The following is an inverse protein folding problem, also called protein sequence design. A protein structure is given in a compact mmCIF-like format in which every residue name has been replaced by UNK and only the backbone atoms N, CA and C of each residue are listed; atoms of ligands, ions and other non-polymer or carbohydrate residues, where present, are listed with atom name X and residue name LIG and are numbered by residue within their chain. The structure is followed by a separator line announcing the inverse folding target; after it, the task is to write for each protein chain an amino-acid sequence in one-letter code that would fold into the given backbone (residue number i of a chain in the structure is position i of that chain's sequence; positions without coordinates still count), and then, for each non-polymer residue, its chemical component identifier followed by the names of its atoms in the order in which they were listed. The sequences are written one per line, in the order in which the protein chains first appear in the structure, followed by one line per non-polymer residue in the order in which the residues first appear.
data_IF_235772839642
#
_entry.id   IF_235772839642
#
_cell.length_a   1.000
_cell.length_b   1.000
_cell.length_c   1.000
_cell.angle_alpha   90.00
_cell.angle_beta   90.00
_cell.angle_gamma   90.00
#
_symmetry.space_group_name_H-M   'P 1'
#
loop_
_entity.id
_entity.type
_entity.pdbx_description
1 polymer ?
#
# COMPACT_ATOMS: atom_id res chain seq x y z
N UNK A 1 17.26 21.15 -19.41
CA UNK A 1 15.65 19.66 -19.55
C UNK A 1 15.24 20.14 -18.45
N UNK A 2 14.03 20.87 -18.53
CA UNK A 2 13.04 21.19 -17.13
C UNK A 2 12.54 19.69 -16.42
N UNK A 3 13.07 19.42 -14.75
CA UNK A 3 12.88 18.20 -14.21
C UNK A 3 11.58 17.45 -14.59
N UNK A 4 11.11 16.66 -15.27
CA UNK A 4 10.25 15.85 -15.60
C UNK A 4 9.55 15.66 -14.12
N UNK A 5 8.21 16.10 -13.80
CA UNK A 5 7.42 16.22 -12.50
C UNK A 5 7.70 14.45 -12.14
N UNK A 6 8.04 14.37 -11.50
CA UNK A 6 8.05 12.63 -10.72
C UNK A 6 6.47 12.56 -10.76
N UNK A 7 5.84 11.56 -10.90
CA UNK A 7 4.47 11.03 -10.57
C UNK A 7 4.42 10.59 -9.03
N UNK A 8 3.42 11.21 -7.84
CA UNK A 8 3.00 10.38 -6.73
C UNK A 8 1.87 9.89 -6.99
N UNK A 9 1.81 8.81 -5.86
CA UNK A 9 0.93 7.52 -5.58
C UNK A 9 0.94 7.50 -3.89
N UNK A 10 -0.60 8.12 -3.65
CA UNK A 10 -0.26 7.90 -1.82
C UNK A 10 -1.41 6.76 -2.22
N UNK A 11 -0.82 5.97 -0.96
CA UNK A 11 -0.91 4.82 -0.51
C UNK A 11 -2.17 5.41 0.66
N UNK A 12 -3.53 5.09 1.16
CA UNK A 12 -4.26 5.04 2.15
C UNK A 12 -4.19 3.61 2.80
N UNK A 13 -4.04 3.34 4.04
CA UNK A 13 -3.89 2.07 4.95
C UNK A 13 -4.61 3.25 6.57
N UNK A 14 -5.48 1.84 6.73
CA UNK A 14 -6.29 1.56 7.91
C UNK A 14 -8.01 2.78 8.11
N UNK A 15 -7.28 3.59 7.01
CA UNK A 15 -9.14 4.39 6.55
C UNK A 15 -10.24 3.72 6.54
N UNK A 16 -10.40 2.56 6.21
CA UNK A 16 -11.49 1.64 5.63
C UNK A 16 -11.55 0.08 6.06
N UNK A 17 -12.56 -0.13 5.97
CA UNK A 17 -12.83 -1.56 6.63
C UNK A 17 -12.86 -1.54 4.80
N UNK A 18 -12.03 -2.70 4.04
CA UNK A 18 -12.97 -3.02 2.51
C UNK A 18 -13.96 -3.94 2.91
N UNK A 19 -14.87 -3.62 2.60
CA UNK A 19 -16.01 -4.74 2.12
C UNK A 19 -16.02 -6.07 1.21
N UNK A 20 -14.70 -5.33 0.36
CA UNK A 20 -14.17 -5.63 -0.61
C UNK A 20 -13.29 -7.32 -0.95
N UNK A 21 -14.01 -8.68 -0.55
CA UNK A 21 -13.12 -9.65 -0.27
C UNK A 21 -11.74 -9.88 -0.30
N UNK A 22 -11.56 -10.52 0.55
CA UNK A 22 -10.06 -11.17 0.88
C UNK A 22 -9.72 -11.45 -0.21
N UNK A 23 -9.14 -11.08 -1.20
CA UNK A 23 -8.34 -11.00 -2.32
C UNK A 23 -6.84 -12.06 -2.29
N UNK A 24 -6.69 -13.21 -2.82
CA UNK A 24 -5.44 -14.42 -2.61
C UNK A 24 -4.30 -13.47 -2.72
N UNK A 25 -3.02 -13.44 -1.95
CA UNK A 25 -2.04 -12.43 -1.93
C UNK A 25 -1.45 -11.82 -3.32
N UNK A 26 -1.36 -12.94 -3.95
CA UNK A 26 -0.86 -12.94 -5.46
C UNK A 26 -1.80 -11.92 -6.22
N UNK A 27 -2.85 -12.22 -6.28
CA UNK A 27 -3.96 -11.27 -6.84
C UNK A 27 -3.73 -10.11 -6.73
N UNK A 28 -3.56 -9.91 -5.76
CA UNK A 28 -3.18 -8.41 -5.23
C UNK A 28 -2.18 -7.99 -5.61
N UNK A 29 -1.19 -8.68 -5.61
CA UNK A 29 0.35 -8.44 -5.63
C UNK A 29 0.22 -8.58 -7.71
N UNK A 30 -0.45 -8.77 -8.94
CA UNK A 30 -0.48 -8.62 -10.02
C UNK A 30 -1.25 -7.57 -9.89
N UNK A 31 -2.59 -7.33 -9.32
CA UNK A 31 -3.63 -5.94 -9.95
C UNK A 31 -2.25 -4.80 -9.48
N UNK A 32 -2.00 -4.35 -8.34
CA UNK A 32 -1.13 -3.68 -8.15
C UNK A 32 0.18 -3.22 -8.89
N UNK A 33 0.36 -4.29 -9.89
CA UNK A 33 1.39 -4.30 -10.80
C UNK A 33 0.58 -3.53 -12.17
N UNK A 34 -0.78 -4.06 -12.25
CA UNK A 34 -1.50 -3.97 -13.45
C UNK A 34 -1.70 -1.92 -13.26
N UNK A 35 -2.02 -1.97 -12.05
CA UNK A 35 -2.58 -0.50 -11.71
C UNK A 35 -1.29 0.65 -11.52
N UNK A 36 -0.10 -0.17 -11.18
CA UNK A 36 1.64 1.06 -11.38
C UNK A 36 1.66 0.92 -13.08
N UNK A 37 1.71 -0.03 -14.11
CA UNK A 37 1.90 0.15 -15.08
C UNK A 37 0.94 0.81 -15.88
N UNK A 38 -0.21 1.55 -15.44
CA UNK A 38 -1.26 2.04 -16.23
C UNK A 38 -0.98 3.51 -15.68
N UNK A 39 -0.56 4.02 -14.19
CA UNK A 39 -0.30 4.82 -13.82
C UNK A 39 0.73 5.74 -14.46
N UNK A 40 1.79 4.99 -14.76
CA UNK A 40 3.35 5.13 -15.36
C UNK A 40 3.24 5.62 -16.82
N UNK A 41 1.78 4.99 -16.78
CA UNK A 41 1.33 5.39 -18.74
C UNK A 41 0.41 6.71 -18.59
N UNK A 42 -0.48 6.98 -17.88
CA UNK A 42 -1.19 8.10 -17.92
C UNK A 42 -0.33 9.50 -17.71
N UNK A 43 -1.66 10.50 -18.13
CA UNK A 43 -1.25 11.98 -18.29
C UNK A 43 -1.10 12.68 -16.84
N UNK A 44 -1.93 11.98 -15.96
CA UNK A 44 -2.23 12.71 -14.44
C UNK A 44 -0.85 12.17 -13.52
N UNK A 45 -0.60 13.12 -12.85
CA UNK A 45 0.68 13.43 -11.81
C UNK A 45 0.30 12.89 -10.68
N UNK A 46 -0.89 12.45 -9.80
CA UNK A 46 -1.17 12.04 -8.40
C UNK A 46 -2.24 11.24 -8.76
N UNK A 47 -2.06 10.66 -7.68
CA UNK A 47 -3.27 8.72 -7.80
C UNK A 47 -3.15 8.95 -6.19
N UNK A 48 -4.62 8.33 -5.43
CA UNK A 48 -4.86 8.19 -4.66
C UNK A 48 -5.46 6.17 -4.68
N UNK A 49 -4.75 5.42 -3.66
CA UNK A 49 -5.34 4.11 -3.36
C UNK A 49 -5.46 3.70 -2.21
N UNK A 50 -6.29 2.77 -2.06
CA UNK A 50 -6.14 2.39 -0.44
C UNK A 50 -6.14 0.90 -0.72
N UNK A 51 -4.72 0.65 0.06
CA UNK A 51 -4.58 -1.05 0.52
C UNK A 51 -4.10 -1.15 1.73
N UNK A 52 -4.63 -2.24 2.11
CA UNK A 52 -4.82 -3.18 3.92
C UNK A 52 -3.82 -4.28 3.18
N UNK A 53 -3.37 -4.56 2.53
CA UNK A 53 -2.73 -5.65 2.52
C UNK A 53 -1.51 -5.88 2.02
N UNK A 54 -0.53 -6.38 3.42
CA UNK A 54 0.74 -6.35 3.42
C UNK A 54 1.87 -6.70 2.13
N UNK A 55 1.50 -7.76 1.29
CA UNK A 55 1.84 -7.99 0.02
C UNK A 55 1.30 -6.97 -1.03
N UNK A 56 0.51 -6.39 -1.00
CA UNK A 56 -0.01 -5.49 -1.90
C UNK A 56 1.24 -3.82 -1.46
N UNK A 57 1.32 -3.93 -0.37
CA UNK A 57 2.14 -2.27 0.35
C UNK A 57 3.59 -2.86 -0.12
N UNK A 58 4.10 -3.97 -0.02
CA UNK A 58 5.15 -4.26 -0.80
C UNK A 58 5.55 -4.40 -1.75
N UNK A 59 4.52 -4.45 -3.02
CA UNK A 59 4.62 -4.44 -3.90
C UNK A 59 4.49 -2.92 -4.91
N UNK A 60 4.17 -2.02 -3.94
CA UNK A 60 4.01 -0.71 -4.23
C UNK A 60 5.39 0.05 -3.66
N UNK A 61 6.19 -0.73 -2.61
CA UNK A 61 7.24 -0.13 -2.55
C UNK A 61 8.43 -0.89 -3.74
N UNK A 62 8.25 -2.42 -3.90
CA UNK A 62 9.54 -2.81 -4.83
C UNK A 62 9.42 -2.50 -6.23
N UNK A 63 8.58 -2.63 -6.56
CA UNK A 63 7.94 -2.06 -8.40
C UNK A 63 7.77 -0.44 -8.30
N UNK A 64 6.60 -0.09 -7.47
CA UNK A 64 6.26 1.34 -7.51
C UNK A 64 7.44 2.46 -7.52
N UNK A 65 8.02 2.42 -6.33
CA UNK A 65 9.23 3.02 -6.38
C UNK A 65 10.48 2.66 -6.74
N UNK A 66 11.02 1.31 -6.45
CA UNK A 66 12.46 0.57 -7.03
C UNK A 66 12.58 0.59 -8.86
N UNK A 67 11.50 -0.19 -9.41
CA UNK A 67 11.38 -0.32 -10.32
C UNK A 67 10.81 0.99 -11.42
N UNK A 68 9.78 1.51 -11.33
CA UNK A 68 8.86 2.71 -11.82
C UNK A 68 9.18 4.48 -11.10
N UNK A 69 10.46 4.35 -10.13
CA UNK A 69 10.43 5.22 -9.77
C UNK A 69 9.42 6.13 -9.43
N UNK A 70 8.61 5.81 -9.17
CA UNK A 70 7.46 6.59 -8.68
C UNK A 70 7.87 7.11 -7.45
N UNK A 71 7.36 8.32 -6.55
CA UNK A 71 7.19 9.11 -5.36
C UNK A 71 5.95 8.14 -4.86
N UNK A 72 6.30 6.97 -3.92
CA UNK A 72 5.04 6.69 -3.10
C UNK A 72 5.28 6.74 -2.01
N UNK A 73 3.81 7.63 -1.51
CA UNK A 73 3.51 8.22 -0.03
C UNK A 73 2.94 7.33 0.59
N UNK A 74 2.68 6.88 1.88
CA UNK A 74 2.25 5.72 2.65
C UNK A 74 1.49 6.76 3.92
N UNK A 75 -0.02 6.70 4.25
CA UNK A 75 -0.60 7.17 5.23
C UNK A 75 -1.50 6.14 6.23
N UNK A 76 -1.08 5.92 7.32
CA UNK A 76 -1.56 5.47 8.40
C UNK A 76 -3.04 6.52 8.72
N UNK A 77 -4.08 6.06 8.92
CA UNK A 77 -5.43 6.70 9.16
C UNK A 77 -5.26 8.08 8.69
N UNK A 78 -4.72 8.10 7.62
CA UNK A 78 -4.52 10.05 6.91
C UNK A 78 -3.46 10.58 7.33
N UNK A 79 -2.51 10.13 8.10
CA UNK A 79 -1.08 10.75 8.67
C UNK A 79 -0.26 9.89 7.60
N UNK A 80 0.51 10.94 7.20
CA UNK A 80 1.67 10.17 6.36
C UNK A 80 2.72 9.29 7.47
N UNK A 81 3.04 8.02 7.15
CA UNK A 81 3.73 7.32 7.61
C UNK A 81 4.88 6.39 6.87
N UNK A 82 6.12 6.11 6.99
CA UNK A 82 7.22 5.38 6.67
C UNK A 82 6.50 3.78 6.38
N UNK A 83 7.10 3.41 4.98
CA UNK A 83 7.06 1.79 4.42
C UNK A 83 7.20 0.98 5.91
N UNK A 84 7.95 1.19 6.75
CA UNK A 84 8.57 0.43 7.78
C UNK A 84 7.45 0.01 8.86
N UNK A 85 6.75 1.69 9.17
CA UNK A 85 5.71 1.44 10.19
C UNK A 85 4.43 0.80 9.64
N UNK A 86 4.43 1.40 8.37
CA UNK A 86 2.90 0.58 8.01
C UNK A 86 3.25 -0.68 7.88
N UNK A 87 3.95 -1.19 7.81
CA UNK A 87 4.31 -3.03 7.91
C UNK A 87 4.12 -3.08 9.18
N UNK A 88 5.13 -2.52 10.20
CA UNK A 88 4.67 -2.85 11.70
C UNK A 88 3.24 -2.63 11.92
N UNK A 89 2.21 -1.89 11.47
CA UNK A 89 0.89 -1.40 11.73
C UNK A 89 0.23 -2.07 11.44
N UNK A 90 0.73 -3.02 10.33
CA UNK A 90 -0.43 -3.94 9.85
C UNK A 90 0.26 -5.34 10.44
N UNK A 91 1.65 -5.54 11.32
CA UNK A 91 1.84 -6.66 12.01
C UNK A 91 1.17 -6.53 13.57
N UNK A 92 0.29 -5.81 13.60
CA UNK A 92 0.16 -5.17 14.70
C UNK A 92 -0.97 -6.21 15.35
N UNK A 93 -1.79 -6.12 13.96
CA UNK A 93 -2.88 -7.07 13.83
C UNK A 93 -2.84 -8.47 14.06
N UNK A 94 -1.88 -9.19 13.88
CA UNK A 94 -1.31 -11.11 15.02
C UNK A 94 -1.05 -10.37 16.16
N UNK A 95 -0.72 -9.40 16.47
CA UNK A 95 -0.22 -9.82 17.97
C UNK A 95 -1.46 -9.34 18.55
N UNK A 96 -2.58 -8.73 18.31
CA UNK A 96 -3.77 -8.28 18.43
C UNK A 96 -4.51 -9.61 18.72
N UNK A 97 -4.55 -10.41 17.56
CA UNK A 97 -4.93 -11.83 17.94
C UNK A 97 -4.48 -12.87 18.39
N UNK A 98 -3.17 -12.81 18.69
CA UNK A 98 -2.38 -13.36 20.08
C UNK A 98 -2.99 -13.01 21.64
N UNK A 99 -3.06 -12.01 21.61
CA UNK A 99 -3.36 -11.34 22.97
C UNK A 99 -4.84 -11.78 22.89
N UNK A 100 -6.11 -11.81 22.21
CA UNK A 100 -7.71 -12.38 22.25
C UNK A 100 -7.40 -13.61 22.81
N UNK A 101 -6.28 -14.65 21.75
CA UNK A 101 -5.88 -16.05 22.29
C UNK A 101 -5.62 -16.35 23.42
N UNK A 102 -5.23 -15.94 24.21
CA UNK A 102 -4.27 -15.72 25.38
C UNK A 102 -5.21 -15.37 26.38
N UNK A 103 -6.05 -14.62 26.26
CA UNK A 103 -7.08 -14.21 27.35
C UNK A 103 -8.47 -14.94 27.28
N UNK A 104 -8.15 -16.59 27.09
CA UNK A 104 -9.18 -17.18 26.89
C UNK A 104 -8.81 -18.24 27.84
N UNK A 105 -7.56 -18.65 28.50
CA UNK A 105 -7.22 -19.32 29.14
C UNK A 105 -7.02 -18.95 30.34
#
# INVERSE_FOLDING_TARGET
MKPSKIKTVKVMTGTDIPFCSPSHPYTVAVQIKRVLDRIARSADMEFEFNCNIPTGIKMFEAYGRQKLMLDIQYYINGTQASFDDVISDMMRGEDFVKQVNEEKE
#
